data_IF_726414171333
#
_entry.id   IF_726414171333
#
_cell.length_a   1.000
_cell.length_b   1.000
_cell.length_c   1.000
_cell.angle_alpha   90.00
_cell.angle_beta   90.00
_cell.angle_gamma   90.00
#
_symmetry.space_group_name_H-M   'P 1'
#
loop_
_entity.id
_entity.type
_entity.pdbx_description
1 polymer ?
#
# COMPACT_ATOMS: atom_id res chain seq x y z
N UNK A 1 -4.18 22.54 -8.98
CA UNK A 1 -3.95 21.57 -10.01
C UNK A 1 -4.39 20.08 -9.69
N UNK A 2 -4.27 19.70 -10.73
CA UNK A 2 -5.53 18.42 -10.77
C UNK A 2 -4.69 17.50 -9.97
N UNK A 3 -5.37 16.77 -9.19
CA UNK A 3 -4.58 15.74 -8.00
C UNK A 3 -4.53 14.34 -8.58
N UNK A 4 -3.24 14.06 -8.85
CA UNK A 4 -3.05 12.86 -9.42
C UNK A 4 -3.11 11.68 -7.89
N UNK A 5 -3.92 11.04 -8.29
CA UNK A 5 -4.15 9.82 -7.59
C UNK A 5 -3.08 8.07 -8.43
N UNK A 6 -2.64 7.19 -7.48
CA UNK A 6 -2.04 6.22 -7.91
C UNK A 6 -2.36 5.28 -6.84
N UNK A 7 -3.19 4.13 -7.81
CA UNK A 7 -3.23 2.85 -7.57
C UNK A 7 -1.87 1.94 -7.40
N UNK A 8 -1.75 1.40 -6.02
CA UNK A 8 -0.49 0.52 -6.27
C UNK A 8 -1.11 -1.05 -5.95
N UNK A 9 -0.95 -2.26 -7.01
CA UNK A 9 -1.30 -3.35 -6.34
C UNK A 9 -0.42 -4.34 -6.15
N UNK A 10 0.52 -4.48 -4.65
CA UNK A 10 1.31 -5.03 -4.22
C UNK A 10 1.63 -6.61 -4.46
N UNK A 11 2.89 -6.84 -4.20
CA UNK A 11 3.17 -7.83 -4.19
C UNK A 11 3.88 -8.43 -3.23
N UNK A 12 3.20 -8.96 -2.50
CA UNK A 12 3.55 -9.15 -0.77
C UNK A 12 4.49 -10.33 -0.95
N UNK A 13 3.90 -11.54 -1.92
CA UNK A 13 5.03 -12.70 -2.09
C UNK A 13 5.88 -12.66 -2.70
N UNK A 14 7.06 -11.42 -3.08
CA UNK A 14 7.40 -11.17 -3.97
C UNK A 14 8.93 -10.97 -3.00
N UNK A 15 10.02 -10.99 -3.98
CA UNK A 15 11.82 -11.01 -3.10
C UNK A 15 11.76 -9.48 -2.52
N UNK A 16 10.96 -8.62 -2.78
CA UNK A 16 10.82 -7.24 -2.19
C UNK A 16 9.97 -7.00 -1.21
N UNK A 17 10.72 -5.80 -0.45
CA UNK A 17 9.93 -5.42 0.59
C UNK A 17 8.64 -4.61 -0.24
N UNK A 18 7.40 -3.96 0.96
CA UNK A 18 6.94 -3.16 0.41
C UNK A 18 7.21 -1.66 0.50
N UNK A 19 8.61 -1.66 1.29
CA UNK A 19 8.93 -0.09 1.10
C UNK A 19 9.48 0.30 -0.56
N UNK A 20 10.40 -0.88 -0.69
CA UNK A 20 11.06 -1.45 -2.45
C UNK A 20 10.03 -1.01 -3.11
N UNK A 21 8.99 -1.89 -3.01
CA UNK A 21 7.99 -1.47 -4.51
C UNK A 21 7.30 -0.89 -4.02
N UNK A 22 6.87 0.45 -3.35
CA UNK A 22 6.68 1.57 -3.48
C UNK A 22 7.60 2.68 -3.87
N UNK A 23 9.00 2.93 -3.34
CA UNK A 23 10.20 3.41 -4.08
C UNK A 23 10.01 3.22 -5.60
N UNK A 24 9.53 2.20 -6.29
CA UNK A 24 9.51 1.69 -7.87
C UNK A 24 8.83 2.44 -8.30
N UNK A 25 7.10 2.36 -7.67
CA UNK A 25 6.50 2.82 -8.25
C UNK A 25 6.52 5.05 -8.00
N UNK A 26 7.18 5.05 -6.96
CA UNK A 26 7.12 6.75 -6.75
C UNK A 26 7.84 7.11 -7.60
N UNK A 27 8.85 6.46 -7.90
CA UNK A 27 10.46 7.00 -9.11
C UNK A 27 10.27 6.53 -10.40
N UNK A 28 9.46 5.56 -11.00
CA UNK A 28 8.88 5.48 -12.15
C UNK A 28 7.73 6.33 -12.73
N UNK A 29 6.94 7.15 -11.47
CA UNK A 29 5.84 7.87 -11.76
C UNK A 29 6.43 9.31 -11.78
N UNK A 30 7.93 9.76 -10.84
CA UNK A 30 8.34 10.98 -10.90
C UNK A 30 9.35 11.00 -12.02
N UNK A 31 9.76 10.15 -12.47
CA UNK A 31 10.77 9.80 -13.29
C UNK A 31 9.94 10.26 -15.09
N UNK A 32 8.97 10.09 -14.92
CA UNK A 32 7.77 10.49 -15.86
C UNK A 32 7.01 11.72 -15.85
N UNK A 33 7.45 12.37 -15.04
CA UNK A 33 6.83 13.80 -14.86
C UNK A 33 5.49 13.87 -14.12
N UNK A 34 5.12 13.08 -13.83
CA UNK A 34 4.12 13.05 -12.63
C UNK A 34 3.57 13.08 -11.20
N UNK A 35 3.60 13.96 -10.85
CA UNK A 35 3.51 14.12 -9.47
C UNK A 35 2.02 13.91 -8.87
N UNK A 36 2.57 12.64 -7.91
CA UNK A 36 1.36 11.70 -6.97
C UNK A 36 1.37 12.88 -5.54
N UNK A 37 -0.17 12.74 -5.05
CA UNK A 37 -0.31 13.30 -4.02
C UNK A 37 -0.99 12.05 -3.01
N UNK A 38 -1.64 11.40 -3.18
CA UNK A 38 -2.15 10.74 -2.46
C UNK A 38 -2.05 8.77 -3.53
N UNK A 39 -2.06 8.27 -2.61
CA UNK A 39 -1.78 6.51 -3.21
C UNK A 39 -2.48 5.74 -2.39
N UNK A 40 -3.83 5.10 -3.39
CA UNK A 40 -4.23 3.58 -3.18
C UNK A 40 -3.39 2.61 -2.68
N UNK A 41 -3.81 1.82 -1.62
CA UNK A 41 -2.46 0.27 -1.76
C UNK A 41 -3.68 -0.64 -1.74
N UNK A 42 -3.85 -1.49 -2.83
CA UNK A 42 -5.31 -2.50 -2.77
C UNK A 42 -4.51 -4.09 -1.90
N UNK A 43 -5.75 -4.29 -1.18
CA UNK A 43 -5.24 -5.19 -0.10
C UNK A 43 -6.47 -5.86 -0.76
N UNK A 44 -6.76 -6.50 -1.61
CA UNK A 44 -7.78 -7.80 -1.82
C UNK A 44 -6.81 -9.01 -2.23
N UNK A 45 -7.85 -10.32 -3.03
CA UNK A 45 -7.42 -11.60 -3.09
C UNK A 45 -6.33 -12.06 -2.09
N UNK A 46 -6.84 -12.28 -1.28
CA UNK A 46 -6.31 -12.94 0.18
C UNK A 46 -5.29 -14.02 0.09
N UNK A 47 -5.29 -14.88 -1.24
CA UNK A 47 -5.26 -16.41 -1.79
C UNK A 47 -3.50 -15.62 -1.99
N UNK A 48 -3.22 -14.28 -3.04
CA UNK A 48 -2.06 -13.62 -3.04
C UNK A 48 -0.72 -13.38 -2.05
N UNK A 49 -1.89 -12.89 -0.76
CA UNK A 49 -1.02 -12.45 0.65
C UNK A 49 -0.68 -14.03 0.88
N UNK A 50 0.29 -13.93 2.29
CA UNK A 50 0.35 -14.67 3.08
C UNK A 50 -0.41 -15.24 4.39
N UNK A 51 -0.11 -16.55 4.57
CA UNK A 51 -1.23 -16.99 5.45
C UNK A 51 -0.98 -16.24 6.86
N UNK A 52 0.29 -16.05 7.01
CA UNK A 52 0.91 -14.97 8.42
C UNK A 52 0.62 -13.92 8.66
N UNK A 53 -0.89 -13.74 9.35
CA UNK A 53 -1.21 -12.24 9.15
C UNK A 53 -0.11 -10.96 9.65
N UNK A 54 0.76 -10.99 10.61
CA UNK A 54 1.56 -10.03 10.88
C UNK A 54 2.32 -10.16 9.87
N UNK A 55 2.95 -10.99 9.08
CA UNK A 55 3.93 -10.85 7.62
C UNK A 55 3.05 -9.97 6.80
N UNK A 56 1.76 -9.81 6.74
CA UNK A 56 1.12 -8.72 5.80
C UNK A 56 1.27 -7.51 6.46
N UNK A 57 0.91 -7.35 7.11
CA UNK A 57 0.74 -6.07 8.29
C UNK A 57 2.05 -5.82 8.26
N UNK A 58 3.14 -6.32 8.66
CA UNK A 58 4.50 -5.78 8.27
C UNK A 58 5.14 -4.91 7.13
N UNK A 59 4.89 -5.63 5.75
CA UNK A 59 4.94 -5.65 4.52
C UNK A 59 4.02 -4.29 4.21
N UNK A 60 2.53 -4.01 4.31
CA UNK A 60 1.93 -2.64 4.19
C UNK A 60 2.54 -1.70 5.42
N UNK A 61 2.79 -2.15 5.91
CA UNK A 61 3.83 -0.83 7.81
C UNK A 61 4.73 -0.19 6.55
N UNK A 62 5.52 -0.79 6.39
CA UNK A 62 6.90 -0.28 5.29
C UNK A 62 6.18 0.22 4.21
N UNK A 63 5.36 0.23 3.47
CA UNK A 63 4.74 0.62 2.60
C UNK A 63 4.31 2.52 2.66
N UNK A 64 3.46 2.30 4.25
CA UNK A 64 2.85 3.42 4.71
C UNK A 64 3.67 4.36 5.52
N UNK A 65 4.97 3.78 5.93
CA UNK A 65 6.27 4.02 6.28
C UNK A 65 7.14 5.29 5.53
N UNK A 66 7.11 4.43 4.36
CA UNK A 66 7.59 4.68 3.05
C UNK A 66 7.14 5.98 2.23
N UNK A 67 5.76 5.89 2.37
CA UNK A 67 4.83 7.13 1.90
C UNK A 67 4.96 7.92 2.68
N UNK A 68 4.89 8.05 3.45
CA UNK A 68 4.94 9.28 5.17
C UNK A 68 5.73 9.84 4.81
N UNK A 69 7.59 8.94 4.53
CA UNK A 69 8.82 9.81 4.32
C UNK A 69 8.76 10.78 3.33
N UNK A 70 8.34 10.50 1.98
CA UNK A 70 8.31 11.42 0.90
C UNK A 70 6.46 12.21 0.99
N UNK A 71 5.85 12.29 2.39
CA UNK A 71 5.16 13.57 2.47
C UNK A 71 3.61 13.36 1.85
N UNK A 72 3.48 11.72 1.12
CA UNK A 72 2.25 11.65 0.07
C UNK A 72 1.35 10.87 1.17
N UNK A 73 -0.04 11.38 1.12
CA UNK A 73 -1.14 10.65 2.21
C UNK A 73 -1.48 9.22 1.04
N UNK A 74 -1.89 8.58 2.28
CA UNK A 74 -2.05 6.57 1.77
C UNK A 74 -3.33 6.17 2.72
N UNK A 75 -3.91 5.76 1.38
CA UNK A 75 -5.56 5.37 1.37
C UNK A 75 -5.24 3.77 1.21
N UNK A 76 -6.21 2.62 2.06
CA UNK A 76 -6.29 1.46 1.88
C UNK A 76 -7.54 0.80 0.89
N UNK A 77 -7.73 0.10 0.09
CA UNK A 77 -8.75 0.14 -0.97
C UNK A 77 -8.69 -1.19 -0.91
N UNK A 78 -9.81 -2.09 -0.16
CA UNK A 78 -10.41 -3.23 0.30
C UNK A 78 -11.90 -3.26 1.19
N UNK A 79 -12.64 -4.82 0.81
CA UNK A 79 -13.48 -5.09 1.84
C UNK A 79 -13.53 -5.56 3.12
N UNK A 80 -13.89 -5.78 4.42
CA UNK A 80 -14.04 -6.28 5.26
C UNK A 80 -13.73 -7.44 5.90
N UNK A 81 -13.80 -8.33 4.51
CA UNK A 81 -13.86 -9.97 4.59
C UNK A 81 -12.24 -10.34 4.43
N UNK A 82 -12.29 -9.69 3.32
CA UNK A 82 -10.47 -9.64 2.78
C UNK A 82 -9.36 -8.06 3.70
N UNK A 83 -9.39 -7.60 4.49
CA UNK A 83 -9.02 -7.02 5.54
C UNK A 83 -9.21 -8.00 6.29
N UNK A 84 -9.62 -8.39 7.05
CA UNK A 84 -9.74 -9.36 8.33
C UNK A 84 -9.06 -10.73 7.58
N UNK A 85 -9.08 -11.40 6.42
CA UNK A 85 -8.64 -12.35 6.23
C UNK A 85 -6.99 -12.37 5.61
N UNK A 86 -6.77 -11.88 5.65
CA UNK A 86 -5.18 -10.29 5.10
C UNK A 86 -4.38 -9.93 6.17
N UNK A 87 -5.26 -9.35 6.90
CA UNK A 87 -4.66 -8.55 8.38
C UNK A 87 -4.31 -8.63 9.68
N UNK A 88 -5.70 -9.95 9.65
CA UNK A 88 -6.41 -10.15 11.17
C UNK A 88 -7.24 -8.99 11.49
N UNK A 89 -7.66 -8.34 10.70
CA UNK A 89 -8.53 -7.30 11.50
C UNK A 89 -7.57 -5.97 11.79
N UNK A 90 -6.59 -6.28 11.67
CA UNK A 90 -5.51 -4.87 11.97
C UNK A 90 -5.99 -3.15 12.13
N UNK A 91 -5.82 -3.18 13.15
CA UNK A 91 -6.43 -1.24 13.20
C UNK A 91 -5.33 -0.53 12.78
N UNK A 92 -5.47 0.35 11.56
CA UNK A 92 -5.03 1.49 10.98
C UNK A 92 -5.38 2.70 11.74
N UNK A 93 -4.33 3.84 11.44
CA UNK A 93 -4.10 4.98 12.67
C UNK A 93 -3.87 5.91 11.20
N UNK A 94 -4.49 6.71 11.00
CA UNK A 94 -4.34 8.07 10.52
C UNK A 94 -4.46 7.48 8.70
N UNK A 95 -5.69 6.69 8.17
CA UNK A 95 -5.49 6.61 6.69
C UNK A 95 -7.31 6.17 6.57
N UNK A 96 -7.35 6.63 5.27
CA UNK A 96 -8.75 7.14 5.42
C UNK A 96 -9.16 5.89 4.46
N UNK A 97 -9.86 4.85 4.71
CA UNK A 97 -10.31 3.47 4.12
C UNK A 97 -11.50 4.20 3.02
N UNK A 98 -11.77 3.49 2.03
CA UNK A 98 -12.15 3.19 0.80
C UNK A 98 -12.53 1.65 -0.14
#
# INVERSE_FOLDING_TARGET
GLQAEAYMSPQPQSSKTGAQQFDEMYFNLKNANIDVQSVWIQVTSSDYWYVYKSVNVQFLNSILQRANHYGLSVGIYTNIDEWSEITGSAKINNITLW
#
